data_IF_982659848581
#
_entry.id   IF_982659848581
#
_cell.length_a   1.000
_cell.length_b   1.000
_cell.length_c   1.000
_cell.angle_alpha   90.00
_cell.angle_beta   90.00
_cell.angle_gamma   90.00
#
_symmetry.space_group_name_H-M   'P 1'
#
loop_
_entity.id
_entity.type
_entity.pdbx_description
1 polymer ?
#
# COMPACT_ATOMS: atom_id res chain seq x y z
N UNK A 1 -3.97 -14.34 10.02
CA UNK A 1 -3.43 -12.97 11.16
C UNK A 1 -4.62 -12.22 11.07
N UNK A 2 -5.14 -11.62 11.92
CA UNK A 2 -6.10 -11.07 12.13
C UNK A 2 -5.93 -9.12 11.32
N UNK A 3 -6.91 -8.54 10.59
CA UNK A 3 -6.62 -7.30 10.29
C UNK A 3 -6.40 -6.17 11.16
N UNK A 4 -6.71 -6.69 12.37
CA UNK A 4 -6.57 -5.89 13.06
C UNK A 4 -5.30 -5.33 13.72
N UNK A 5 -4.26 -6.50 13.33
CA UNK A 5 -2.72 -5.72 13.63
C UNK A 5 -1.97 -4.61 12.58
N UNK A 6 -2.77 -4.37 11.18
CA UNK A 6 -2.72 -3.28 10.44
C UNK A 6 -3.54 -2.01 10.85
N UNK A 7 -3.87 -1.82 12.28
CA UNK A 7 -5.36 -0.69 12.50
C UNK A 7 -4.08 0.44 12.34
N UNK A 8 -2.97 0.52 12.83
CA UNK A 8 -2.27 1.71 13.01
C UNK A 8 -1.95 2.58 11.55
N UNK A 9 -2.11 1.63 10.24
CA UNK A 9 -1.89 1.99 9.03
C UNK A 9 -3.16 3.08 8.62
N UNK A 10 -4.18 2.69 9.00
CA UNK A 10 -5.49 3.41 9.08
C UNK A 10 -5.16 4.95 9.15
N UNK A 11 -5.89 6.04 8.42
CA UNK A 11 -5.36 7.08 8.17
C UNK A 11 -5.22 7.50 6.72
N UNK A 12 -5.11 8.90 6.66
CA UNK A 12 -4.16 9.37 5.84
C UNK A 12 -2.71 9.59 5.93
N UNK A 13 -2.11 9.78 4.73
CA UNK A 13 -0.37 9.94 4.66
C UNK A 13 0.16 10.59 3.16
N UNK A 14 1.15 11.41 3.37
CA UNK A 14 1.75 11.81 2.45
C UNK A 14 3.37 11.23 2.47
N UNK A 15 3.80 11.19 1.18
CA UNK A 15 5.24 10.99 0.72
C UNK A 15 5.85 11.56 0.09
N UNK A 16 7.07 12.30 0.53
CA UNK A 16 7.55 13.34 -0.41
C UNK A 16 8.86 13.47 -1.01
N UNK A 17 9.37 12.54 -1.72
CA UNK A 17 10.18 12.40 -2.15
C UNK A 17 10.52 13.22 -3.44
N UNK A 18 11.77 13.61 -4.14
CA UNK A 18 12.91 14.56 -4.77
C UNK A 18 11.50 14.71 -5.82
N UNK A 19 11.27 13.24 -6.13
CA UNK A 19 10.53 13.43 -7.93
C UNK A 19 8.41 13.30 -7.40
N UNK A 20 8.64 12.21 -6.53
CA UNK A 20 7.52 11.42 -6.39
C UNK A 20 6.86 12.35 -5.14
N UNK A 21 5.87 12.44 -5.52
CA UNK A 21 4.80 12.65 -4.02
C UNK A 21 3.52 11.87 -4.05
N UNK A 22 3.28 11.11 -3.41
CA UNK A 22 2.48 10.42 -3.05
C UNK A 22 1.30 10.61 -2.04
N UNK A 23 0.38 10.38 -2.44
CA UNK A 23 -1.07 10.71 -1.21
C UNK A 23 -1.70 9.32 -1.01
N UNK A 24 -1.84 8.65 -0.24
CA UNK A 24 -2.53 7.92 0.28
C UNK A 24 -3.74 7.87 1.60
N UNK A 25 -4.66 7.39 1.58
CA UNK A 25 -5.76 7.22 2.91
C UNK A 25 -6.10 5.86 2.61
N UNK A 26 -5.71 5.28 3.81
CA UNK A 26 -6.14 3.92 4.17
C UNK A 26 -7.55 3.88 5.36
N UNK A 27 -8.45 3.09 4.87
CA UNK A 27 -9.93 3.07 5.65
C UNK A 27 -9.77 1.64 6.16
N UNK A 28 -10.58 1.59 7.29
CA UNK A 28 -11.06 0.32 7.62
C UNK A 28 -12.70 -0.23 7.57
N UNK A 29 -12.99 -1.34 6.68
CA UNK A 29 -14.12 -1.11 6.32
C UNK A 29 -14.66 -2.57 6.72
N UNK A 30 -15.23 -2.25 8.21
CA UNK A 30 -15.90 -3.63 8.98
C UNK A 30 -14.68 -4.48 9.81
N UNK A 31 -15.00 -5.33 10.19
CA UNK A 31 -14.05 -5.97 10.66
C UNK A 31 -13.29 -7.09 9.83
N UNK A 32 -13.41 -7.26 8.73
CA UNK A 32 -12.35 -7.77 8.34
C UNK A 32 -11.79 -7.57 6.48
N UNK A 33 -11.87 -6.45 6.58
CA UNK A 33 -11.07 -5.43 5.60
C UNK A 33 -10.80 -3.90 5.32
N UNK A 34 -9.90 -3.86 5.02
CA UNK A 34 -9.45 -2.25 4.46
C UNK A 34 -9.06 -2.09 3.27
N UNK A 35 -9.24 -0.44 3.04
CA UNK A 35 -9.11 -0.14 1.92
C UNK A 35 -8.28 0.94 1.65
N UNK A 36 -7.50 0.77 0.50
CA UNK A 36 -6.64 2.52 0.20
C UNK A 36 -6.97 2.81 -1.32
N UNK A 37 -6.87 4.73 -1.13
CA UNK A 37 -6.82 5.13 -2.31
C UNK A 37 -5.56 5.84 -2.15
N UNK A 38 -4.58 5.72 -2.88
CA UNK A 38 -3.68 6.59 -3.16
C UNK A 38 -3.72 7.09 -4.51
N UNK A 39 -3.04 8.71 -4.66
CA UNK A 39 -2.49 9.74 -5.91
C UNK A 39 -1.49 9.42 -5.82
N UNK A 40 -0.61 9.94 -6.63
CA UNK A 40 0.88 9.66 -7.46
C UNK A 40 1.01 10.82 -8.10
N UNK A 41 1.92 12.12 -7.88
CA UNK A 41 2.11 13.06 -8.81
C UNK A 41 3.77 13.16 -9.00
N UNK A 42 4.04 13.65 -10.49
CA UNK A 42 5.22 14.36 -10.59
C UNK A 42 5.36 15.78 -10.77
N UNK A 43 5.86 16.51 -10.10
CA UNK A 43 6.20 17.96 -10.28
C UNK A 43 4.83 18.40 -10.70
N UNK A 44 3.68 17.58 -9.28
CA UNK A 44 2.46 18.76 -9.42
C UNK A 44 1.02 18.02 -10.28
N UNK A 45 1.70 17.08 -11.21
CA UNK A 45 1.01 16.24 -11.76
C UNK A 45 0.56 15.17 -11.49
N UNK A 46 -1.11 14.55 -11.43
CA UNK A 46 -1.39 13.09 -11.31
C UNK A 46 -0.43 12.32 -12.24
N UNK A 47 0.09 11.53 -12.13
CA UNK A 47 1.03 10.16 -13.01
C UNK A 47 0.04 9.35 -13.25
N UNK A 48 -0.78 8.86 -11.82
CA UNK A 48 -1.07 7.25 -11.31
C UNK A 48 -1.89 7.42 -10.08
N UNK A 49 -3.32 6.30 -10.15
CA UNK A 49 -4.14 6.28 -9.34
C UNK A 49 -3.57 5.07 -8.58
N UNK A 50 -3.61 4.58 -7.74
CA UNK A 50 -3.99 3.31 -6.88
C UNK A 50 -4.84 2.99 -6.04
N UNK A 51 -5.29 1.92 -6.32
CA UNK A 51 -6.39 1.30 -4.77
C UNK A 51 -6.06 0.36 -4.68
N UNK A 52 -6.07 0.04 -3.50
CA UNK A 52 -5.43 -1.26 -2.44
C UNK A 52 -6.46 -2.11 -1.60
N UNK A 53 -6.09 -3.27 -1.31
CA UNK A 53 -7.54 -3.61 -0.45
C UNK A 53 -6.93 -4.87 0.34
N UNK A 54 -6.91 -4.90 1.36
CA UNK A 54 -6.24 -6.13 2.03
C UNK A 54 -7.47 -6.79 3.02
N UNK A 55 -7.91 -7.88 3.06
CA UNK A 55 -8.68 -8.75 3.39
C UNK A 55 -8.41 -10.30 4.15
N UNK A 56 -8.83 -10.36 5.07
CA UNK A 56 -9.02 -11.91 5.86
C UNK A 56 -9.77 -12.71 4.95
N UNK A 57 -8.81 -13.65 4.33
CA UNK A 57 -8.83 -15.00 3.65
C UNK A 57 -8.36 -16.07 4.42
N UNK A 58 -8.88 -17.49 4.52
CA UNK A 58 -8.45 -18.74 5.05
C UNK A 58 -7.51 -18.25 6.25
N UNK A 59 -7.35 -17.83 7.06
CA UNK A 59 -7.02 -17.60 8.06
C UNK A 59 -5.56 -16.49 7.97
N UNK A 60 -5.39 -16.00 6.89
CA UNK A 60 -4.01 -15.11 6.18
C UNK A 60 -4.47 -13.58 5.84
N UNK A 61 -3.64 -12.80 5.48
CA UNK A 61 -4.30 -11.49 4.75
C UNK A 61 -3.71 -11.65 3.05
N UNK A 62 -4.46 -11.27 2.91
CA UNK A 62 -4.06 -10.82 0.94
C UNK A 62 -4.00 -9.42 0.61
N UNK A 63 -2.88 -8.81 0.27
CA UNK A 63 -3.20 -7.48 -0.26
C UNK A 63 -3.18 -7.57 -1.48
N UNK A 64 -4.28 -6.45 -1.97
CA UNK A 64 -4.39 -6.53 -4.07
C UNK A 64 -4.28 -5.24 -4.03
N UNK A 65 -3.77 -5.04 -5.47
CA UNK A 65 -3.37 -3.81 -5.95
C UNK A 65 -4.03 -3.45 -7.17
N UNK A 66 -4.53 -2.47 -7.38
CA UNK A 66 -4.56 -1.88 -8.61
C UNK A 66 -3.94 -0.44 -9.47
N UNK A 67 -3.53 -0.02 -10.94
CA UNK A 67 -3.35 0.80 -10.62
C UNK A 67 -4.10 1.32 -11.70
N UNK A 68 -4.27 2.72 -11.74
CA UNK A 68 -5.11 3.27 -13.12
C UNK A 68 -4.75 4.73 -13.35
N UNK A 69 -5.04 4.91 -14.80
CA UNK A 69 -4.45 6.38 -15.25
C UNK A 69 -5.59 7.62 -15.02
N UNK A 70 -5.65 8.73 -15.28
CA UNK A 70 -6.30 9.77 -15.25
C UNK A 70 -8.13 9.45 -15.99
N UNK A 71 -7.73 8.63 -16.72
CA UNK A 71 -9.66 8.25 -17.43
C UNK A 71 -10.06 7.10 -16.58
N UNK A 72 -9.29 6.41 -15.48
CA UNK A 72 -9.52 5.66 -15.05
C UNK A 72 -9.50 4.15 -15.26
N UNK A 73 -8.77 4.26 -16.87
CA UNK A 73 -8.08 2.65 -17.29
C UNK A 73 -6.88 2.12 -16.12
N UNK A 74 -7.47 0.48 -15.95
CA UNK A 74 -6.86 -0.18 -15.04
C UNK A 74 -5.48 -0.77 -16.17
N UNK A 75 -4.24 -0.91 -15.44
CA UNK A 75 -3.16 -1.06 -16.15
C UNK A 75 -2.97 -3.02 -15.66
N UNK A 76 -3.39 -3.31 -14.73
CA UNK A 76 -3.92 -4.93 -14.96
C UNK A 76 -5.07 -5.20 -15.30
N UNK A 77 -4.89 -6.13 -15.98
CA UNK A 77 -6.02 -7.50 -16.83
C UNK A 77 -7.03 -7.27 -15.49
N UNK A 78 -8.57 -7.52 -16.52
CA UNK A 78 -9.46 -7.11 -16.25
C UNK A 78 -10.05 -8.09 -14.46
N UNK A 79 -9.95 -8.49 -15.01
CA UNK A 79 -10.09 -9.97 -13.38
C UNK A 79 -9.08 -10.40 -12.93
N UNK A 80 -7.66 -9.63 -13.07
CA UNK A 80 -6.27 -10.35 -12.20
C UNK A 80 -5.76 -9.01 -11.59
N UNK A 81 -5.94 -8.87 -10.57
CA UNK A 81 -5.34 -7.78 -9.84
C UNK A 81 -4.25 -8.44 -9.12
N UNK A 82 -2.92 -7.59 -9.07
CA UNK A 82 -1.66 -7.71 -8.47
C UNK A 82 -2.11 -8.47 -6.94
N UNK A 83 -1.53 -9.73 -6.51
CA UNK A 83 -1.84 -10.64 -5.44
C UNK A 83 -0.81 -10.85 -4.79
N UNK A 84 -0.80 -10.24 -3.59
CA UNK A 84 0.38 -9.85 -3.10
C UNK A 84 0.10 -11.05 -1.29
N UNK A 85 -0.06 -12.09 -1.42
CA UNK A 85 -0.41 -13.07 -0.02
C UNK A 85 0.88 -12.19 1.16
N UNK A 86 0.71 -12.27 2.05
CA UNK A 86 1.13 -12.15 3.54
C UNK A 86 2.19 -13.20 3.91
N UNK A 87 3.63 -12.97 3.73
CA UNK A 87 4.46 -13.74 4.09
C UNK A 87 4.82 -14.05 6.02
N UNK A 88 4.72 -12.95 6.00
CA UNK A 88 4.96 -12.85 7.99
C UNK A 88 4.97 -11.24 8.66
N UNK A 89 4.50 -11.56 9.59
CA UNK A 89 4.17 -9.98 10.44
C UNK A 89 5.13 -10.09 11.92
N UNK A 90 5.52 -8.95 12.24
CA UNK A 90 6.01 -8.89 13.00
C UNK A 90 5.47 -7.59 14.01
N UNK A 91 5.95 -7.39 15.47
CA UNK A 91 5.80 -6.40 16.19
C UNK A 91 5.39 -4.83 15.29
N UNK A 92 6.46 -4.15 14.36
CA UNK A 92 6.59 -3.23 14.15
C UNK A 92 6.65 -3.11 12.23
N UNK A 93 6.50 -4.91 12.05
CA UNK A 93 6.67 -4.28 10.49
C UNK A 93 5.83 -5.79 9.58
N UNK A 94 5.48 -5.63 8.85
CA UNK A 94 4.07 -6.46 7.72
C UNK A 94 4.67 -6.75 6.39
N UNK A 95 5.47 -8.05 6.37
CA UNK A 95 5.07 -8.86 4.95
C UNK A 95 4.25 -9.25 4.01
N UNK A 96 4.20 -8.67 2.99
CA UNK A 96 3.65 -9.21 1.93
C UNK A 96 4.54 -9.34 0.60
N UNK A 97 3.86 -10.31 -0.27
CA UNK A 97 5.11 -10.32 -1.36
C UNK A 97 5.41 -9.39 -1.98
N UNK A 98 6.50 -9.06 -1.98
CA UNK A 98 7.14 -7.40 -2.45
C UNK A 98 7.12 -5.93 -2.07
N UNK A 99 6.05 -6.27 -0.68
CA UNK A 99 5.72 -5.49 -0.54
C UNK A 99 6.07 -5.23 1.60
N UNK A 100 6.24 -4.61 1.72
CA UNK A 100 6.73 -4.19 3.70
C UNK A 100 6.65 -2.53 3.79
N UNK A 101 5.36 -3.21 4.92
CA UNK A 101 4.85 -1.75 6.05
C UNK A 101 6.12 -2.14 6.99
N UNK A 102 6.99 -0.84 7.59
CA UNK A 102 7.17 -0.53 9.01
C UNK A 102 6.29 0.33 9.45
N UNK A 103 6.15 0.34 10.86
CA UNK A 103 5.40 1.29 11.85
C UNK A 103 6.80 2.04 12.52
N UNK A 104 7.13 2.88 11.87
CA UNK A 104 8.46 3.65 12.61
C UNK A 104 7.90 5.57 13.55
N UNK A 105 6.97 5.29 13.61
CA UNK A 105 6.01 6.09 14.95
C UNK A 105 4.66 6.09 14.99
N UNK A 106 4.19 6.79 15.56
CA UNK A 106 2.79 7.10 15.99
C UNK A 106 1.90 7.65 14.33
N UNK A 107 2.97 8.55 13.86
CA UNK A 107 2.62 9.20 12.44
C UNK A 107 3.49 9.10 11.23
N UNK A 108 4.36 8.05 11.76
CA UNK A 108 5.74 7.94 10.64
C UNK A 108 5.35 6.53 10.61
N UNK A 109 5.20 5.77 9.27
CA UNK A 109 5.96 4.44 8.16
C UNK A 109 6.84 4.68 7.66
N UNK A 110 6.68 3.79 7.04
CA UNK A 110 7.65 3.20 5.67
C UNK A 110 7.73 2.18 5.22
N UNK A 111 6.91 2.48 3.53
CA UNK A 111 6.60 1.59 2.55
C UNK A 111 8.06 1.11 1.77
N UNK A 112 8.12 -0.26 1.93
CA UNK A 112 9.37 -0.98 1.06
C UNK A 112 8.48 -1.96 -0.09
N UNK A 113 9.02 -1.29 -0.97
CA UNK A 113 8.63 -2.27 -2.77
C UNK A 113 10.05 -2.69 -3.33
N UNK A 114 10.02 -4.29 -3.47
CA UNK A 114 10.84 -4.85 -4.16
C UNK A 114 10.23 -5.00 -5.76
N UNK A 115 11.51 -4.23 -6.81
CA UNK A 115 10.72 -4.43 -7.78
C UNK A 115 11.80 -5.67 -8.17
N UNK A 116 10.91 -6.88 -9.12
CA UNK A 116 11.66 -7.27 -9.92
C UNK A 116 12.18 -7.20 -11.07
N UNK A 117 13.17 -7.29 -12.26
CA UNK A 117 14.15 -8.28 -11.94
C UNK A 117 15.26 -7.76 -11.10
N UNK A 118 15.07 -6.21 -10.96
CA UNK A 118 16.94 -5.51 -10.76
C UNK A 118 16.94 -5.63 -8.98
N UNK A 119 16.32 -6.54 -8.07
CA UNK A 119 16.80 -6.86 -6.44
C UNK A 119 16.92 -5.41 -6.20
N UNK A 120 16.34 -3.93 -6.64
CA UNK A 120 15.99 -2.86 -6.12
C UNK A 120 14.75 -3.04 -5.17
N UNK A 121 14.86 -2.26 -4.08
CA UNK A 121 13.86 -2.37 -2.91
C UNK A 121 13.85 -0.21 -3.04
N UNK A 122 12.59 0.36 -3.54
CA UNK A 122 11.98 1.43 -3.16
C UNK A 122 11.81 1.87 -1.97
N UNK A 123 12.18 2.92 -1.17
CA UNK A 123 11.87 3.17 0.05
C UNK A 123 11.27 4.08 0.07
N UNK A 124 9.59 4.11 0.86
CA UNK A 124 8.86 5.13 0.50
C UNK A 124 8.60 5.86 1.77
N UNK A 125 8.88 7.13 2.70
CA UNK A 125 8.74 7.55 3.74
C UNK A 125 7.20 8.11 4.01
N UNK A 126 6.43 7.90 4.65
CA UNK A 126 5.19 8.51 5.15
C UNK A 126 4.87 9.32 6.49
N UNK A 127 4.78 10.25 6.09
CA UNK A 127 3.99 11.27 7.26
C UNK A 127 2.87 11.16 7.55
N UNK A 128 2.03 10.94 8.57
CA UNK A 128 0.13 10.89 8.57
C UNK A 128 0.02 12.63 8.17
N UNK A 129 -0.84 12.80 7.32
CA UNK A 129 -1.79 14.05 7.05
C UNK A 129 -2.77 14.32 7.63
#
# INVERSE_FOLDING_TARGET
>A
MKIDKMGWIEGSWKSSGEKITIQETWTRNGAHSMMAVASIYEQDKIILFEVCTITEEKGTLILRIRHFDNQLNAWEEKNSPKLLPLIKAEKNRIYFHGYTFEKNGKDQMTLYIQSTPKDQILTIPYVRI
#
